data_IF_784325182529
#
_entry.id   IF_784325182529
#
_cell.length_a   1.000
_cell.length_b   1.000
_cell.length_c   1.000
_cell.angle_alpha   90.00
_cell.angle_beta   90.00
_cell.angle_gamma   90.00
#
_symmetry.space_group_name_H-M   'P 1'
#
loop_
_entity.id
_entity.type
_entity.pdbx_description
1 polymer ?
#
# COMPACT_ATOMS: atom_id res chain seq x y z
N UNK A 1 -4.84 3.01 21.53
CA UNK A 1 -5.51 2.03 20.27
C UNK A 1 -5.19 0.38 19.74
N UNK A 2 -6.42 -0.23 19.52
CA UNK A 2 -6.09 -1.14 19.64
C UNK A 2 -5.02 -1.87 18.44
N UNK A 3 -4.60 -2.54 18.35
CA UNK A 3 -3.27 -3.05 17.23
C UNK A 3 -3.97 -3.53 15.99
N UNK A 4 -4.78 -3.74 15.90
CA UNK A 4 -5.86 -4.16 14.34
C UNK A 4 -6.38 -3.12 13.92
N UNK A 5 -7.12 -1.98 14.62
CA UNK A 5 -7.40 -0.67 14.08
C UNK A 5 -5.46 -0.12 13.71
N UNK A 6 -5.05 -0.20 14.84
CA UNK A 6 -3.90 0.23 14.23
C UNK A 6 -2.98 -0.49 13.11
N UNK A 7 -2.95 -1.26 12.46
CA UNK A 7 -2.64 -2.05 11.68
C UNK A 7 -3.63 -1.00 10.27
N UNK A 8 -5.06 -1.34 10.89
CA UNK A 8 -5.64 -0.77 9.60
C UNK A 8 -5.67 0.34 9.12
N UNK A 9 -5.47 1.40 10.05
CA UNK A 9 -5.52 2.67 9.77
C UNK A 9 -3.80 2.94 9.11
N UNK A 10 -3.11 2.00 9.38
CA UNK A 10 -1.72 2.69 8.64
C UNK A 10 -1.75 1.86 7.49
N UNK A 11 -2.52 1.13 7.09
CA UNK A 11 -2.66 0.34 5.72
C UNK A 11 -3.72 1.11 4.66
N UNK A 12 -4.76 1.98 5.08
CA UNK A 12 -5.44 2.70 4.72
C UNK A 12 -4.77 4.18 4.69
N UNK A 13 -3.30 4.17 5.31
CA UNK A 13 -2.89 5.21 4.91
C UNK A 13 -1.67 5.01 3.61
N UNK A 14 -1.09 3.51 3.97
CA UNK A 14 -0.59 3.21 2.19
C UNK A 14 -1.30 3.67 0.93
N UNK A 15 -2.33 3.37 1.09
CA UNK A 15 -3.33 3.06 0.08
C UNK A 15 -3.63 4.68 -0.27
N UNK A 16 -3.91 5.26 0.49
CA UNK A 16 -4.65 6.43 0.26
C UNK A 16 -3.68 8.04 -0.23
N UNK A 17 -2.57 7.80 0.02
CA UNK A 17 -1.62 8.47 -0.20
C UNK A 17 -1.01 8.49 -1.79
N UNK A 18 -1.19 7.23 -2.27
CA UNK A 18 -0.92 7.57 -3.79
C UNK A 18 -1.98 7.20 -4.55
N UNK A 19 -3.50 7.02 -3.69
CA UNK A 19 -4.58 6.92 -4.41
C UNK A 19 -5.06 8.63 -4.48
N UNK A 20 -4.64 9.41 -3.74
CA UNK A 20 -5.18 10.79 -3.73
C UNK A 20 -4.12 11.69 -4.44
N UNK A 21 -2.75 11.27 -4.09
CA UNK A 21 -1.69 11.37 -4.63
C UNK A 21 -1.73 11.59 -6.60
N UNK A 22 -2.41 10.62 -6.95
CA UNK A 22 -2.99 10.24 -8.70
C UNK A 22 -4.12 11.47 -8.76
N UNK A 23 -4.85 12.33 -8.44
CA UNK A 23 -5.88 13.33 -8.62
C UNK A 23 -5.22 14.79 -9.03
N UNK A 24 -3.68 14.74 -8.37
CA UNK A 24 -3.08 15.81 -8.65
C UNK A 24 -2.53 16.07 -9.87
N UNK A 25 -2.66 14.69 -10.88
CA UNK A 25 -2.52 14.16 -12.03
C UNK A 25 -3.40 13.83 -12.95
N UNK A 26 -4.42 13.98 -12.66
CA UNK A 26 -5.61 13.50 -13.28
C UNK A 26 -6.63 14.33 -14.08
N UNK A 27 -7.06 14.24 -15.24
CA UNK A 27 -7.80 15.06 -15.98
C UNK A 27 -9.37 14.18 -15.78
N UNK A 28 -10.27 14.63 -15.34
CA UNK A 28 -11.22 14.11 -14.42
C UNK A 28 -12.38 14.81 -16.05
N UNK A 29 -12.38 15.55 -16.81
CA UNK A 29 -13.01 15.98 -17.80
C UNK A 29 -12.87 14.79 -18.46
N UNK A 30 -11.80 14.32 -19.10
CA UNK A 30 -10.88 13.92 -20.06
C UNK A 30 -11.28 12.18 -19.80
N UNK A 31 -11.02 12.10 -18.38
CA UNK A 31 -11.02 10.63 -17.78
C UNK A 31 -9.63 10.04 -18.31
N UNK A 32 -8.32 10.77 -18.24
CA UNK A 32 -6.93 10.34 -18.59
C UNK A 32 -6.17 11.03 -17.94
N UNK A 33 -4.76 10.62 -17.32
CA UNK A 33 -3.92 11.32 -17.10
C UNK A 33 -3.24 12.24 -17.95
N UNK A 34 -2.81 13.74 -16.68
CA UNK A 34 -2.37 15.02 -17.38
C UNK A 34 -0.84 14.63 -17.69
N UNK A 35 -0.74 13.10 -17.50
CA UNK A 35 1.08 13.21 -17.66
C UNK A 35 1.28 11.86 -18.28
N UNK A 36 2.33 11.23 -18.69
CA UNK A 36 2.37 10.11 -19.73
C UNK A 36 1.95 9.03 -18.72
N UNK A 37 1.61 7.43 -19.09
CA UNK A 37 1.69 6.61 -18.03
C UNK A 37 2.99 5.92 -17.32
N UNK A 38 3.94 6.62 -18.04
CA UNK A 38 5.24 5.87 -16.99
C UNK A 38 5.53 6.61 -15.95
N UNK A 39 5.38 8.40 -16.05
CA UNK A 39 5.21 9.16 -15.26
C UNK A 39 4.34 9.10 -14.09
N UNK A 40 3.10 8.80 -14.39
CA UNK A 40 2.15 8.31 -13.33
C UNK A 40 2.66 7.18 -12.48
N UNK A 41 2.87 6.56 -12.94
CA UNK A 41 3.69 4.91 -12.48
C UNK A 41 4.86 5.18 -11.65
N UNK A 42 5.57 5.98 -12.04
CA UNK A 42 6.64 6.33 -10.82
C UNK A 42 6.14 7.06 -9.82
N UNK A 43 5.40 8.19 -10.33
CA UNK A 43 4.72 9.51 -9.21
C UNK A 43 3.76 8.18 -8.15
N UNK A 44 3.32 7.17 -8.47
CA UNK A 44 2.18 6.32 -7.68
C UNK A 44 3.37 6.01 -6.81
N UNK A 45 4.72 4.67 -7.47
CA UNK A 45 5.47 4.09 -6.71
C UNK A 45 5.91 4.93 -6.04
N UNK A 46 6.46 6.27 -5.87
CA UNK A 46 7.24 7.41 -4.93
C UNK A 46 6.39 7.68 -3.67
N UNK A 47 5.01 8.20 -3.85
CA UNK A 47 4.12 8.29 -2.84
C UNK A 47 3.97 6.98 -2.48
N UNK A 48 4.03 5.57 -2.82
CA UNK A 48 3.73 4.56 -1.94
C UNK A 48 4.97 4.22 -1.01
N UNK A 49 6.35 4.41 -1.48
CA UNK A 49 7.39 4.40 -1.00
C UNK A 49 7.42 5.05 0.41
N UNK A 50 6.36 6.19 0.42
CA UNK A 50 7.08 7.31 1.26
C UNK A 50 5.64 7.09 2.22
N UNK A 51 4.62 6.57 2.05
CA UNK A 51 3.53 5.90 2.35
C UNK A 51 3.72 4.66 3.49
N UNK A 52 4.00 3.92 2.76
CA UNK A 52 4.81 2.35 3.49
C UNK A 52 5.93 3.14 4.63
N UNK A 53 7.07 3.67 3.74
CA UNK A 53 8.13 4.25 5.10
C UNK A 53 7.30 4.74 6.31
N UNK A 54 6.37 5.57 6.60
CA UNK A 54 6.39 6.26 7.37
C UNK A 54 5.30 4.95 7.96
N UNK A 55 4.72 4.50 7.82
CA UNK A 55 3.70 3.32 8.10
C UNK A 55 4.18 2.56 8.52
N UNK A 56 5.46 2.10 8.01
CA UNK A 56 6.16 1.04 8.51
C UNK A 56 7.31 1.33 9.97
N UNK A 57 7.87 2.97 9.82
CA UNK A 57 8.53 3.99 10.79
C UNK A 57 7.36 3.42 12.07
N UNK A 58 6.12 4.06 11.95
CA UNK A 58 4.94 4.51 12.79
C UNK A 58 5.00 2.78 13.54
N UNK A 59 4.73 2.04 12.99
CA UNK A 59 4.11 1.07 13.57
C UNK A 59 5.30 -0.23 14.51
N UNK A 60 6.65 -0.47 13.41
CA UNK A 60 7.40 -0.85 13.95
C UNK A 60 8.20 -0.42 15.35
N UNK A 61 8.43 1.17 15.11
CA UNK A 61 8.92 1.87 16.33
C UNK A 61 8.54 0.94 17.59
N UNK A 62 7.51 0.79 17.95
CA UNK A 62 7.28 0.24 19.27
C UNK A 62 7.04 -1.08 19.31
N UNK A 63 7.77 -1.82 18.40
CA UNK A 63 7.83 -3.54 18.76
C UNK A 63 8.70 -4.09 18.96
N UNK A 64 9.36 -4.59 20.22
CA UNK A 64 10.60 -4.93 21.49
C UNK A 64 10.49 -6.15 21.01
N UNK A 65 9.12 -7.21 21.30
CA UNK A 65 9.51 -8.67 21.60
C UNK A 65 8.65 -9.02 20.26
N UNK A 66 8.80 -10.19 19.38
CA UNK A 66 8.23 -10.93 18.75
C UNK A 66 8.49 -10.30 17.56
N UNK A 67 9.62 -9.63 17.07
CA UNK A 67 8.82 -8.42 15.67
C UNK A 67 8.90 -9.46 14.27
N UNK A 68 9.73 -10.51 13.91
CA UNK A 68 9.70 -11.26 13.30
C UNK A 68 7.71 -11.90 13.11
N UNK A 69 6.97 -12.27 14.28
CA UNK A 69 6.30 -12.70 14.10
C UNK A 69 4.92 -11.49 13.55
N UNK A 70 5.35 -10.30 14.43
CA UNK A 70 4.36 -9.06 13.98
C UNK A 70 5.17 -8.68 12.56
N UNK A 71 6.12 -8.83 12.16
CA UNK A 71 6.54 -8.61 10.74
C UNK A 71 5.53 -9.05 9.49
N UNK A 72 5.30 -10.77 9.55
CA UNK A 72 4.39 -11.72 9.14
C UNK A 72 2.97 -11.30 9.59
N UNK A 73 2.71 -11.41 10.22
CA UNK A 73 1.24 -10.57 10.68
C UNK A 73 0.49 -9.17 9.99
N UNK A 74 1.54 -8.04 9.90
CA UNK A 74 1.60 -7.01 9.55
C UNK A 74 1.19 -6.81 7.94
N UNK A 75 2.55 -7.48 6.98
CA UNK A 75 2.71 -7.72 5.97
C UNK A 75 1.57 -8.43 5.12
N UNK A 76 0.98 -8.98 5.84
CA UNK A 76 0.04 -10.30 5.52
C UNK A 76 -1.17 -9.43 5.13
N UNK A 77 -1.60 -8.79 6.74
CA UNK A 77 -2.97 -7.72 6.81
C UNK A 77 -2.16 -6.48 5.83
N UNK A 78 -1.77 -5.73 5.91
CA UNK A 78 -1.56 -4.50 4.98
C UNK A 78 -1.37 -5.29 3.39
N UNK A 79 -0.97 -6.20 3.13
CA UNK A 79 -1.19 -6.63 1.62
C UNK A 79 -2.90 -7.07 1.53
N UNK A 80 -3.42 -7.83 1.94
CA UNK A 80 -4.55 -8.17 1.74
C UNK A 80 -5.71 -6.72 2.12
N UNK A 81 -5.52 -5.90 2.80
CA UNK A 81 -5.65 -4.31 2.91
C UNK A 81 -5.95 -3.98 1.29
N UNK A 82 -4.64 -3.58 0.81
CA UNK A 82 -3.97 -2.73 0.18
C UNK A 82 -4.94 -3.45 -1.51
N UNK A 83 -4.81 -4.86 -1.31
CA UNK A 83 -5.51 -5.13 -2.63
C UNK A 83 -6.98 -5.37 -2.56
N UNK A 84 -7.67 -5.65 -1.70
CA UNK A 84 -8.86 -5.41 -1.19
C UNK A 84 -9.58 -4.37 -1.91
N UNK A 85 -8.83 -3.13 -1.25
CA UNK A 85 -9.36 -1.15 -1.36
C UNK A 85 -9.28 -1.06 -2.96
N UNK A 86 -7.68 -1.73 -3.49
CA UNK A 86 -8.05 -1.35 -4.71
C UNK A 86 -8.45 -2.57 -5.60
N UNK A 87 -9.13 -3.53 -5.22
CA UNK A 87 -10.22 -4.27 -6.23
C UNK A 87 -11.58 -3.66 -6.21
N UNK A 88 -12.03 -3.03 -5.02
CA UNK A 88 -13.32 -2.26 -4.58
C UNK A 88 -12.98 -0.83 -5.76
N UNK A 89 -11.75 -0.15 -5.74
CA UNK A 89 -12.12 0.95 -6.31
C UNK A 89 -11.99 0.81 -7.64
N UNK A 90 -11.10 -0.41 -8.21
CA UNK A 90 -10.72 -0.09 -10.01
C UNK A 90 -11.62 -1.09 -10.59
N UNK A 91 -11.84 -2.32 -10.06
CA UNK A 91 -12.91 -2.69 -11.01
C UNK A 91 -14.15 -2.63 -10.27
N UNK A 92 -14.20 -2.62 -9.05
CA UNK A 92 -15.56 -2.26 -8.64
C UNK A 92 -15.93 -0.85 -8.80
N UNK A 93 -15.57 0.05 -8.77
CA UNK A 93 -16.05 1.66 -8.78
C UNK A 93 -15.78 1.78 -10.29
N UNK A 94 -14.40 2.28 -10.95
CA UNK A 94 -13.97 2.38 -12.13
C UNK A 94 -13.85 1.51 -13.33
N UNK A 95 -14.49 -0.04 -12.80
CA UNK A 95 -14.93 -0.61 -14.22
C UNK A 95 -13.81 -1.08 -14.81
N UNK A 96 -12.27 -1.25 -14.10
CA UNK A 96 -11.47 -1.60 -15.03
C UNK A 96 -11.58 -3.74 -14.81
N UNK A 97 -11.09 -4.16 -16.23
CA UNK A 97 -11.19 -5.62 -15.98
C UNK A 97 -10.30 -6.06 -15.06
N UNK A 98 -11.04 -7.35 -15.13
CA UNK A 98 -10.17 -8.11 -13.95
C UNK A 98 -9.06 -8.71 -14.32
N UNK A 99 -8.45 -8.79 -15.46
CA UNK A 99 -7.18 -8.86 -16.04
C UNK A 99 -6.36 -8.37 -16.08
N UNK A 100 -6.39 -6.87 -15.93
CA UNK A 100 -5.47 -5.71 -15.69
C UNK A 100 -5.75 -5.56 -14.04
N UNK A 101 -6.38 -5.93 -13.49
CA UNK A 101 -5.86 -6.15 -11.89
C UNK A 101 -5.10 -7.28 -11.65
N UNK A 102 -4.32 -8.09 -12.32
CA UNK A 102 -3.69 -8.97 -11.88
C UNK A 102 -2.33 -8.77 -11.61
N UNK A 103 -1.51 -7.38 -12.22
CA UNK A 103 0.03 -6.90 -11.71
C UNK A 103 -0.29 -6.64 -10.30
N UNK A 104 -1.40 -5.90 -9.97
CA UNK A 104 -1.67 -5.00 -8.73
C UNK A 104 -1.58 -6.16 -7.59
N UNK A 105 -1.72 -7.63 -7.81
CA UNK A 105 -1.44 -8.34 -6.93
C UNK A 105 0.40 -8.62 -6.48
N UNK A 106 0.99 -8.66 -7.39
CA UNK A 106 2.31 -8.55 -7.48
C UNK A 106 3.09 -7.33 -6.70
N UNK A 107 2.26 -5.87 -7.60
CA UNK A 107 2.70 -4.50 -6.87
C UNK A 107 2.84 -4.72 -5.32
N UNK A 108 1.41 -5.10 -4.46
CA UNK A 108 1.65 -5.10 -3.41
C UNK A 108 2.39 -5.93 -2.44
N UNK A 109 3.21 -7.72 -3.37
CA UNK A 109 3.56 -8.34 -2.19
C UNK A 109 5.09 -7.68 -1.81
N UNK A 110 5.64 -6.60 -2.62
CA UNK A 110 6.29 -5.48 -1.87
C UNK A 110 6.72 -5.51 -0.54
N UNK A 111 4.72 -4.95 0.47
CA UNK A 111 4.38 -4.96 1.38
C UNK A 111 4.88 -5.64 2.46
N UNK A 112 4.66 -6.98 1.91
CA UNK A 112 4.17 -8.13 2.85
C UNK A 112 6.15 -8.27 3.18
N UNK A 113 7.08 -8.73 1.84
CA UNK A 113 8.55 -8.88 1.37
C UNK A 113 9.16 -8.19 2.57
N UNK A 114 9.05 -6.68 2.81
CA UNK A 114 9.70 -5.73 3.18
C UNK A 114 9.60 -5.28 4.55
N UNK A 115 7.45 -5.99 4.75
CA UNK A 115 7.67 -5.83 6.48
C UNK A 115 8.13 -6.80 7.09
N UNK A 116 8.03 -8.59 6.51
CA UNK A 116 8.68 -9.69 6.89
C UNK A 116 10.50 -9.08 7.23
N UNK A 117 11.05 -8.25 6.69
CA UNK A 117 12.65 -8.12 6.43
C UNK A 117 12.91 -7.10 7.57
N UNK A 118 11.53 -6.38 7.63
CA UNK A 118 11.85 -5.43 8.83
C UNK A 118 11.39 -6.22 10.21
N UNK A 119 11.07 -7.01 10.27
CA UNK A 119 10.51 -8.09 11.54
C UNK A 119 11.88 -8.51 11.63
N UNK A 120 12.62 -9.45 10.68
CA UNK A 120 13.77 -9.98 10.82
C UNK A 120 14.84 -9.51 11.66
N UNK A 121 15.12 -8.06 10.96
CA UNK A 121 16.07 -7.06 11.14
C UNK A 121 16.06 -7.01 12.67
N UNK A 122 14.83 -6.61 13.24
CA UNK A 122 14.05 -6.28 14.83
C UNK A 122 14.34 -7.23 15.54
N UNK A 123 14.53 -8.65 14.85
CA UNK A 123 14.57 -9.64 16.32
C UNK A 123 15.65 -9.87 17.29
N UNK A 124 16.56 -8.66 17.02
CA UNK A 124 17.60 -8.61 18.19
C UNK A 124 17.51 -8.46 19.54
#
# INVERSE_FOLDING_TARGET
>A
MNKILKRFLLGLLIWAVPFFGSFFVWDFENNIPLISMNWLNALTAFFWAIAFGIAACIYFRKIKKNAEKEGWKTGFFWYIELVALDFLVLVGAFKMPIGDFYPVFLTYMNVLIITIAIGHIKKK
#
